data_IF_217012129010
#
_entry.id   IF_217012129010
#
_cell.length_a   1.000
_cell.length_b   1.000
_cell.length_c   1.000
_cell.angle_alpha   90.00
_cell.angle_beta   90.00
_cell.angle_gamma   90.00
#
_symmetry.space_group_name_H-M   'P 1'
#
loop_
_entity.id
_entity.type
_entity.pdbx_description
1 polymer ?
#
# COMPACT_ATOMS: atom_id res chain seq x y z
N UNK A 1 63.47 9.12 63.10
CA UNK A 1 62.75 8.42 62.37
C UNK A 1 61.60 8.95 62.84
N UNK A 2 60.45 8.76 61.73
CA UNK A 2 58.91 9.72 62.66
C UNK A 2 58.59 8.05 62.52
N UNK A 3 57.77 8.14 63.66
CA UNK A 3 56.77 6.90 63.91
C UNK A 3 55.33 7.12 63.34
N UNK A 4 55.16 6.04 61.97
CA UNK A 4 53.87 6.15 61.06
C UNK A 4 53.35 5.15 61.65
N UNK A 5 52.30 5.43 62.84
CA UNK A 5 51.55 4.68 63.52
C UNK A 5 50.20 4.05 62.44
N UNK A 6 50.22 3.01 62.21
CA UNK A 6 49.28 2.43 61.19
C UNK A 6 47.25 2.58 61.51
N UNK A 7 46.82 4.09 61.06
CA UNK A 7 45.33 4.21 61.54
C UNK A 7 44.75 3.30 61.54
N UNK A 8 43.55 2.45 62.29
CA UNK A 8 43.10 1.72 62.34
C UNK A 8 41.67 1.75 60.77
N UNK A 9 41.86 1.12 60.01
CA UNK A 9 40.86 0.86 58.84
C UNK A 9 39.61 0.33 59.42
N UNK A 10 38.82 1.04 59.34
CA UNK A 10 37.21 1.51 59.95
C UNK A 10 36.82 0.43 58.71
N UNK A 11 36.40 -0.67 59.43
CA UNK A 11 35.66 -1.68 58.25
C UNK A 11 33.88 -1.56 58.02
N UNK A 12 33.36 -1.43 57.17
CA UNK A 12 31.76 -0.99 57.19
C UNK A 12 31.38 -2.00 58.03
N UNK A 13 30.11 -2.37 58.90
CA UNK A 13 29.36 -2.98 59.42
C UNK A 13 27.96 -3.41 58.46
N UNK A 14 28.22 -4.42 58.84
CA UNK A 14 26.53 -5.33 57.89
C UNK A 14 25.53 -4.09 57.76
N UNK A 15 25.05 -3.28 58.50
CA UNK A 15 23.81 -2.06 58.79
C UNK A 15 24.33 -0.97 57.68
N UNK A 16 25.49 -0.86 57.80
CA UNK A 16 25.28 0.81 56.84
C UNK A 16 25.71 -0.16 55.58
N UNK A 17 26.23 -1.33 54.99
CA UNK A 17 26.35 -1.87 54.00
C UNK A 17 24.65 -1.84 53.32
N UNK A 18 23.93 -2.82 54.32
CA UNK A 18 22.81 -3.44 54.03
C UNK A 18 21.54 -1.71 53.92
N UNK A 19 22.03 -0.60 54.68
CA UNK A 19 21.44 0.75 54.46
C UNK A 19 21.54 0.87 53.21
N UNK A 20 23.14 1.37 52.80
CA UNK A 20 23.39 1.82 51.47
C UNK A 20 22.79 1.12 50.06
N UNK A 21 22.67 0.17 50.19
CA UNK A 21 21.95 -0.76 49.13
C UNK A 21 20.72 -0.73 49.34
N UNK A 22 19.96 -0.61 50.23
CA UNK A 22 18.31 -0.38 50.18
C UNK A 22 18.24 1.26 49.47
N UNK A 23 19.15 2.42 49.72
CA UNK A 23 19.33 3.76 49.55
C UNK A 23 19.70 3.99 48.12
N UNK A 24 20.40 2.99 47.66
CA UNK A 24 20.93 2.79 46.10
C UNK A 24 19.43 2.45 45.32
N UNK A 25 19.04 1.08 46.09
CA UNK A 25 17.78 0.41 45.39
C UNK A 25 16.24 1.74 45.03
N UNK A 26 16.32 2.81 46.47
CA UNK A 26 15.04 3.63 45.99
C UNK A 26 15.32 4.51 45.35
N UNK A 27 16.98 5.26 44.64
CA UNK A 27 17.33 5.99 44.26
C UNK A 27 17.03 5.57 42.81
N UNK A 28 18.03 4.07 42.55
CA UNK A 28 17.42 3.86 41.16
C UNK A 28 15.62 3.45 40.55
N UNK A 29 14.98 2.80 41.77
CA UNK A 29 13.67 3.34 41.27
C UNK A 29 12.56 3.98 40.79
N UNK A 30 13.48 5.22 41.87
CA UNK A 30 13.03 6.33 40.95
C UNK A 30 13.42 7.16 39.59
N UNK A 31 14.52 6.88 39.33
CA UNK A 31 15.49 7.21 38.64
C UNK A 31 15.22 6.54 36.60
N UNK A 32 15.04 5.06 36.98
CA UNK A 32 14.63 4.45 35.68
C UNK A 32 13.07 4.68 35.52
N UNK A 33 12.36 5.14 35.46
CA UNK A 33 10.68 5.81 34.93
C UNK A 33 11.41 7.23 34.00
N UNK A 34 12.22 7.93 34.74
CA UNK A 34 12.76 9.35 34.78
C UNK A 34 13.16 9.17 32.93
N UNK A 35 13.86 8.16 33.10
CA UNK A 35 15.07 8.18 32.32
C UNK A 35 14.38 7.34 30.96
N UNK A 36 12.99 6.79 30.91
CA UNK A 36 12.37 5.77 29.88
C UNK A 36 11.91 7.17 29.18
N UNK A 37 10.79 7.47 30.10
CA UNK A 37 10.33 9.33 29.60
C UNK A 37 11.04 10.51 28.79
N UNK A 38 12.53 10.29 29.52
CA UNK A 38 13.28 11.45 28.78
C UNK A 38 13.93 10.86 27.32
N UNK A 39 14.12 9.37 27.49
CA UNK A 39 14.82 8.75 26.12
C UNK A 39 13.08 8.76 25.00
N UNK A 40 12.06 8.70 25.61
CA UNK A 40 10.90 8.60 24.76
C UNK A 40 10.77 10.16 24.08
N UNK A 41 11.04 11.30 25.11
CA UNK A 41 10.85 12.25 24.56
C UNK A 41 11.85 12.87 23.63
N UNK A 42 12.99 12.21 23.93
CA UNK A 42 14.00 12.54 22.78
C UNK A 42 14.19 12.07 22.20
N UNK A 43 13.28 10.92 21.26
CA UNK A 43 12.97 10.01 20.76
C UNK A 43 12.05 10.64 18.90
N UNK A 44 11.32 11.41 20.04
CA UNK A 44 9.89 12.27 19.73
C UNK A 44 10.45 13.51 19.40
N UNK A 45 11.83 14.21 19.74
CA UNK A 45 12.38 15.40 19.01
C UNK A 45 13.05 15.09 17.83
N UNK A 46 13.97 13.99 17.87
CA UNK A 46 14.40 13.60 16.92
C UNK A 46 14.03 12.62 15.57
N UNK A 47 12.64 12.23 15.63
CA UNK A 47 11.63 11.92 14.70
C UNK A 47 11.29 13.51 14.24
N UNK A 48 10.87 14.53 14.65
CA UNK A 48 10.52 16.02 14.75
C UNK A 48 11.52 16.26 13.65
N UNK A 49 13.05 16.23 14.02
CA UNK A 49 13.95 16.84 12.87
C UNK A 49 14.12 15.98 12.03
N UNK A 50 14.29 14.67 12.01
CA UNK A 50 14.16 14.13 10.56
C UNK A 50 13.00 14.19 9.68
N UNK A 51 11.63 14.25 10.41
CA UNK A 51 10.85 14.57 9.18
C UNK A 51 10.16 16.10 8.69
N UNK A 52 11.74 17.28 9.82
CA UNK A 52 11.55 18.37 9.42
C UNK A 52 12.67 18.07 7.79
N UNK A 53 13.64 17.54 8.06
CA UNK A 53 14.42 17.02 6.79
C UNK A 53 13.74 16.78 5.92
N UNK A 54 13.16 15.50 5.64
CA UNK A 54 12.30 15.24 4.95
C UNK A 54 11.28 16.35 4.12
N UNK A 55 10.42 16.95 5.12
CA UNK A 55 9.78 18.44 4.48
C UNK A 55 10.71 19.08 3.13
N UNK A 56 12.07 19.62 3.98
CA UNK A 56 13.05 20.37 3.36
C UNK A 56 13.64 19.60 2.09
N UNK A 57 13.75 18.43 1.79
CA UNK A 57 14.09 18.11 0.50
C UNK A 57 13.34 17.72 -0.51
N UNK A 58 11.75 17.47 0.02
CA UNK A 58 10.70 17.74 -0.82
C UNK A 58 10.22 19.28 -1.24
N UNK A 59 10.68 19.85 -0.62
CA UNK A 59 10.67 21.42 -0.83
C UNK A 59 11.45 21.89 -1.97
N UNK A 60 13.24 21.41 -2.00
CA UNK A 60 14.01 21.45 -2.72
C UNK A 60 13.50 21.22 -4.03
N UNK A 61 13.49 19.64 -3.83
CA UNK A 61 12.59 18.76 -4.96
C UNK A 61 11.82 19.67 -5.76
N UNK A 62 10.89 20.16 -5.42
CA UNK A 62 9.42 21.37 -6.06
C UNK A 62 10.12 22.27 -6.78
N UNK A 63 11.51 22.96 -5.99
CA UNK A 63 11.56 24.51 -6.50
C UNK A 63 12.35 24.02 -7.97
N UNK A 64 13.11 22.97 -8.20
CA UNK A 64 13.56 22.70 -8.87
C UNK A 64 12.94 21.94 -10.24
N UNK A 65 11.38 21.77 -10.04
CA UNK A 65 10.65 20.90 -10.63
C UNK A 65 9.03 21.68 -11.06
N UNK A 66 9.25 23.03 -11.09
CA UNK A 66 8.38 24.12 -11.21
C UNK A 66 7.86 24.49 -10.47
N UNK A 67 7.67 24.44 -9.19
CA UNK A 67 6.71 24.05 -7.51
C UNK A 67 5.97 22.75 -8.09
N UNK A 68 6.02 22.03 -8.60
CA UNK A 68 5.63 20.86 -8.38
C UNK A 68 6.53 19.47 -7.20
N UNK A 69 5.73 18.96 -6.82
CA UNK A 69 6.02 17.73 -5.57
C UNK A 69 6.09 16.58 -6.45
N UNK A 70 6.45 15.55 -6.40
CA UNK A 70 6.71 14.49 -7.17
C UNK A 70 5.36 13.71 -7.27
N UNK A 71 4.40 13.85 -6.82
CA UNK A 71 3.13 13.40 -6.96
C UNK A 71 2.17 14.33 -8.14
N UNK A 72 2.85 15.77 -8.02
CA UNK A 72 2.05 16.98 -8.56
C UNK A 72 2.45 16.81 -10.18
N UNK A 73 4.14 16.30 -10.67
CA UNK A 73 4.14 16.14 -11.55
C UNK A 73 3.62 16.31 -13.14
N UNK A 74 4.26 16.19 -14.06
CA UNK A 74 3.18 16.08 -15.35
C UNK A 74 3.59 15.04 -15.27
N UNK A 75 2.60 13.54 -16.49
CA UNK A 75 2.62 12.57 -16.68
C UNK A 75 4.08 12.16 -17.58
N UNK A 76 4.59 12.92 -18.78
CA UNK A 76 5.66 13.10 -18.59
C UNK A 76 7.00 13.30 -18.18
N UNK A 77 6.74 14.05 -17.00
CA UNK A 77 7.73 14.20 -15.90
C UNK A 77 8.17 12.61 -14.70
N UNK A 78 7.17 12.08 -14.87
CA UNK A 78 6.26 11.41 -13.72
C UNK A 78 7.11 10.06 -14.47
N UNK A 79 6.94 10.12 -15.73
CA UNK A 79 7.67 8.85 -16.71
C UNK A 79 8.92 9.08 -16.63
N UNK A 80 9.94 9.96 -16.51
CA UNK A 80 11.17 10.25 -17.27
C UNK A 80 11.47 10.02 -15.44
N UNK A 81 10.92 10.20 -14.64
CA UNK A 81 11.41 10.06 -12.86
C UNK A 81 11.65 9.06 -12.01
N UNK A 82 10.54 8.41 -12.40
CA UNK A 82 9.72 6.91 -11.72
C UNK A 82 10.20 5.94 -13.03
N UNK A 83 10.70 6.19 -14.26
CA UNK A 83 10.40 5.44 -14.87
C UNK A 83 9.44 4.53 -15.75
N UNK A 84 9.12 4.24 -16.69
CA UNK A 84 8.23 3.30 -17.56
C UNK A 84 7.14 2.60 -16.20
N UNK A 85 7.29 2.28 -15.48
CA UNK A 85 6.67 1.87 -14.18
C UNK A 85 5.46 1.10 -14.12
N UNK A 86 4.75 0.71 -14.21
CA UNK A 86 3.44 0.63 -14.11
C UNK A 86 2.59 0.31 -12.91
N UNK A 87 3.26 0.68 -11.74
CA UNK A 87 2.73 0.74 -10.23
C UNK A 87 2.95 2.65 -10.60
N UNK A 88 1.95 3.53 -10.09
CA UNK A 88 2.02 4.55 -9.86
C UNK A 88 2.74 5.42 -8.52
N UNK A 89 3.84 4.88 -8.49
CA UNK A 89 4.83 5.30 -7.92
C UNK A 89 4.83 6.48 -7.15
N UNK A 90 4.49 7.86 -8.38
CA UNK A 90 4.19 9.13 -7.67
C UNK A 90 3.57 9.04 -6.38
N UNK A 91 2.76 8.34 -6.09
CA UNK A 91 1.70 8.26 -4.99
C UNK A 91 2.23 6.96 -4.05
N UNK A 92 3.84 6.53 -3.69
CA UNK A 92 4.25 6.03 -3.01
C UNK A 92 5.40 6.44 -2.27
N UNK A 93 5.57 6.69 -0.82
CA UNK A 93 6.78 7.36 -0.20
C UNK A 93 7.89 6.73 -0.71
N UNK A 94 7.96 5.29 -0.63
CA UNK A 94 9.54 4.34 -0.47
C UNK A 94 9.94 4.98 -2.11
N UNK A 95 8.89 5.01 -3.06
CA UNK A 95 9.46 5.23 -4.54
C UNK A 95 9.90 6.55 -4.45
N UNK A 96 9.05 7.64 -4.13
CA UNK A 96 9.00 9.46 -3.76
C UNK A 96 10.83 8.86 -3.29
N UNK A 97 11.01 8.86 -2.46
CA UNK A 97 12.39 8.79 -1.21
C UNK A 97 13.09 7.64 -2.21
N UNK A 98 13.37 7.12 -3.02
CA UNK A 98 14.27 6.88 -3.74
C UNK A 98 14.76 7.39 -5.04
N UNK A 99 13.89 8.62 -5.38
CA UNK A 99 14.42 9.35 -6.27
C UNK A 99 15.79 10.35 -6.72
N UNK A 100 17.02 9.69 -7.56
CA UNK A 100 17.89 9.82 -7.25
C UNK A 100 18.14 11.39 -6.22
N UNK A 101 17.52 12.84 -6.71
CA UNK A 101 17.92 14.32 -6.18
C UNK A 101 17.17 14.40 -5.07
N UNK A 102 16.32 13.33 -4.42
CA UNK A 102 15.33 13.53 -3.54
C UNK A 102 16.22 12.61 -2.24
N UNK A 103 16.55 11.75 -2.98
CA UNK A 103 17.66 10.63 -2.25
C UNK A 103 18.72 11.46 -1.69
N UNK A 104 19.62 11.99 -2.65
CA UNK A 104 20.92 12.84 -2.32
C UNK A 104 20.63 14.23 -1.66
N UNK A 105 19.57 14.83 -0.96
CA UNK A 105 19.09 15.78 -0.65
C UNK A 105 19.20 15.25 0.89
N UNK A 106 18.34 13.47 0.83
CA UNK A 106 18.18 13.18 2.30
C UNK A 106 19.56 12.58 2.93
N UNK A 107 20.62 12.65 2.27
CA UNK A 107 21.32 11.72 2.35
C UNK A 107 21.86 10.61 3.07
N UNK A 108 20.79 10.30 3.92
CA UNK A 108 20.58 8.96 4.27
C UNK A 108 19.28 8.26 4.03
N UNK A 109 19.07 6.91 3.99
CA UNK A 109 17.67 6.32 4.50
C UNK A 109 17.49 6.22 5.94
N UNK A 110 18.26 6.63 7.08
CA UNK A 110 18.42 7.10 8.42
C UNK A 110 17.06 8.23 8.63
N UNK A 111 16.41 9.26 7.05
CA UNK A 111 16.40 10.39 7.89
C UNK A 111 14.45 10.14 7.47
N UNK A 112 14.67 8.71 6.75
CA UNK A 112 13.29 8.04 6.22
C UNK A 112 12.63 7.35 6.92
N UNK A 113 13.32 7.13 8.49
CA UNK A 113 13.06 6.61 9.21
C UNK A 113 12.83 7.24 10.50
N UNK A 114 11.71 6.74 11.74
CA UNK A 114 11.78 7.23 12.95
C UNK A 114 11.72 6.39 13.83
N UNK A 115 12.52 7.34 14.87
CA UNK A 115 13.64 6.14 16.16
C UNK A 115 12.31 6.04 16.97
N UNK A 116 10.72 6.73 16.54
CA UNK A 116 10.14 6.41 17.55
C UNK A 116 9.01 4.81 16.81
N UNK A 117 9.40 4.29 15.85
CA UNK A 117 9.11 3.32 14.99
C UNK A 117 9.90 2.35 15.35
N UNK A 118 10.17 1.05 16.14
CA UNK A 118 11.20 0.04 16.56
C UNK A 118 10.66 -0.77 15.43
N UNK A 119 8.99 -1.02 15.00
CA UNK A 119 9.25 -1.86 13.65
C UNK A 119 9.70 -2.40 12.75
N UNK A 120 10.07 -0.80 11.88
CA UNK A 120 10.90 -0.16 10.70
C UNK A 120 12.25 -0.55 10.60
N UNK A 121 12.74 -0.17 12.41
CA UNK A 121 14.20 -0.37 12.42
C UNK A 121 15.16 -1.16 11.63
N UNK A 122 14.44 -2.10 11.68
CA UNK A 122 15.44 -3.56 10.85
C UNK A 122 15.34 -3.95 9.23
N UNK A 123 14.24 -3.22 8.45
CA UNK A 123 14.23 -2.85 7.44
C UNK A 123 14.63 -1.53 6.94
N UNK A 124 15.11 -0.90 7.88
CA UNK A 124 15.91 1.01 7.40
C UNK A 124 17.41 0.20 7.80
N UNK A 125 18.06 -0.81 8.41
CA UNK A 125 19.24 -0.92 8.65
C UNK A 125 19.23 -1.50 7.35
N UNK A 126 18.91 -2.31 6.50
CA UNK A 126 19.41 -3.03 5.50
C UNK A 126 19.34 -2.04 4.52
N UNK A 127 18.09 -1.07 4.33
CA UNK A 127 18.10 -0.08 3.32
C UNK A 127 19.44 0.86 3.25
N UNK A 128 19.97 0.83 4.48
CA UNK A 128 21.06 1.94 4.09
C UNK A 128 22.15 1.22 3.22
N UNK A 129 22.23 0.06 3.68
CA UNK A 129 23.80 -0.45 2.92
C UNK A 129 23.48 -0.46 1.65
N UNK A 130 22.12 -0.52 0.91
CA UNK A 130 21.86 0.01 -0.58
C UNK A 130 21.11 1.17 -1.39
N UNK A 131 21.59 2.55 -0.15
CA UNK A 131 21.22 3.73 -0.22
C UNK A 131 21.64 4.13 -1.48
N UNK A 132 22.54 3.87 -1.53
CA UNK A 132 23.23 4.34 -3.31
C UNK A 132 22.46 3.70 -4.36
N UNK A 133 21.83 2.65 -4.71
CA UNK A 133 21.23 1.76 -5.78
C UNK A 133 19.88 2.10 -5.63
N UNK A 134 19.51 2.64 -4.70
CA UNK A 134 17.67 3.08 -4.96
C UNK A 134 17.73 4.23 -6.25
N UNK A 135 17.04 3.63 -7.04
CA UNK A 135 16.87 4.45 -8.37
C UNK A 135 15.18 3.45 -9.26
N UNK A 136 14.27 4.29 -8.68
CA UNK A 136 12.64 4.08 -9.34
C UNK A 136 12.81 3.93 -10.53
N UNK A 137 13.58 3.97 -11.66
CA UNK A 137 13.71 4.23 -13.12
C UNK A 137 14.32 2.68 -13.56
N UNK A 138 15.17 1.83 -12.40
CA UNK A 138 15.52 0.74 -12.26
C UNK A 138 15.21 -0.21 -11.66
N UNK A 139 13.86 0.17 -11.01
CA UNK A 139 12.61 -0.70 -9.92
C UNK A 139 13.27 -0.82 -8.94
N UNK A 140 14.70 -0.23 -8.41
CA UNK A 140 15.03 -0.16 -7.09
C UNK A 140 14.35 0.73 -6.33
N UNK A 141 13.12 0.67 -5.15
CA UNK A 141 12.83 1.23 -4.63
C UNK A 141 13.03 0.80 -3.64
N UNK A 142 13.25 1.77 -2.42
CA UNK A 142 13.57 1.44 -0.96
C UNK A 142 11.92 0.20 -0.20
N UNK A 143 12.16 -0.65 0.17
CA UNK A 143 11.44 -1.44 0.77
C UNK A 143 10.37 -0.47 1.89
N UNK A 144 9.05 -0.54 1.86
CA UNK A 144 8.02 -0.26 2.42
C UNK A 144 7.91 -0.22 3.71
N UNK A 145 8.38 -0.92 4.22
CA UNK A 145 9.21 -1.56 5.77
C UNK A 145 9.87 -0.65 6.42
N UNK A 146 10.80 0.04 5.44
CA UNK A 146 12.08 0.92 5.71
C UNK A 146 11.63 2.25 6.07
N UNK A 147 10.30 2.58 5.74
CA UNK A 147 10.06 4.22 5.77
C UNK A 147 8.88 4.36 6.65
N UNK A 148 9.14 5.53 7.31
CA UNK A 148 8.18 5.65 8.79
C UNK A 148 7.11 6.95 8.45
N UNK A 149 7.25 7.37 7.20
CA UNK A 149 6.74 9.08 7.19
C UNK A 149 5.67 8.42 6.15
N UNK A 150 4.67 9.12 6.19
CA UNK A 150 3.16 9.42 5.22
C UNK A 150 3.62 10.79 4.05
N UNK A 151 3.07 10.92 3.77
CA UNK A 151 3.16 12.31 2.52
C UNK A 151 1.24 12.71 2.43
N UNK A 152 1.00 13.77 2.28
CA UNK A 152 0.27 14.38 1.92
C UNK A 152 -0.38 14.79 0.52
N UNK A 153 -1.45 14.17 -0.19
CA UNK A 153 -1.58 13.46 -1.20
C UNK A 153 -1.93 15.48 -1.69
N UNK A 154 -2.68 16.48 -0.95
CA UNK A 154 -2.76 17.96 -1.20
C UNK A 154 -1.65 18.72 -0.70
N UNK A 155 -0.67 18.49 -0.51
CA UNK A 155 0.47 19.57 0.00
C UNK A 155 0.68 20.36 -1.68
N UNK A 156 1.65 21.45 -1.51
CA UNK A 156 1.00 22.08 -2.09
C UNK A 156 2.67 23.26 -1.88
N UNK A 157 3.30 23.93 -2.69
CA UNK A 157 4.09 24.35 -1.99
C UNK A 157 3.92 26.17 -2.17
N UNK A 158 3.00 25.81 -3.05
CA UNK A 158 1.91 27.62 -3.11
C UNK A 158 1.29 27.87 -1.70
N UNK A 159 1.28 27.03 -1.27
CA UNK A 159 0.10 26.66 -0.08
C UNK A 159 1.38 26.11 0.98
N UNK A 160 1.38 27.51 1.71
CA UNK A 160 2.57 27.01 2.82
C UNK A 160 1.67 26.39 4.35
N UNK A 161 0.61 26.72 4.43
CA UNK A 161 -0.02 26.03 5.82
C UNK A 161 -0.39 24.55 5.63
N UNK A 162 -0.43 24.03 4.37
CA UNK A 162 -0.48 22.49 3.76
C UNK A 162 0.29 21.70 4.44
N UNK A 163 -0.25 20.48 5.10
CA UNK A 163 0.65 19.31 5.60
C UNK A 163 1.40 18.69 4.68
N UNK A 164 2.74 18.55 4.55
CA UNK A 164 3.45 17.93 3.66
C UNK A 164 3.62 16.66 4.11
N UNK A 165 4.35 16.09 5.59
CA UNK A 165 4.19 14.87 5.51
C UNK A 165 3.78 14.63 6.74
N UNK A 166 3.69 13.66 7.33
CA UNK A 166 3.67 12.84 8.74
C UNK A 166 4.23 11.73 9.13
N UNK A 167 4.07 11.43 10.53
CA UNK A 167 4.30 10.18 10.81
C UNK A 167 2.94 8.91 10.53
N UNK A 168 3.53 7.74 10.36
CA UNK A 168 2.08 6.88 9.62
C UNK A 168 1.34 6.50 10.66
N UNK A 169 1.23 6.58 11.82
CA UNK A 169 0.70 6.27 12.80
C UNK A 169 -0.91 6.61 12.52
N UNK A 170 -1.52 7.07 11.75
CA UNK A 170 -3.05 7.45 11.39
C UNK A 170 -3.47 6.15 11.54
N UNK A 171 -5.20 6.47 11.63
CA UNK A 171 -5.66 5.25 11.64
C UNK A 171 -6.86 5.25 10.44
N UNK A 172 -6.18 6.38 9.57
CA UNK A 172 -7.13 6.03 8.60
C UNK A 172 -6.08 6.46 7.19
N UNK A 173 -6.70 6.63 6.17
CA UNK A 173 -5.35 6.91 4.78
C UNK A 173 -5.99 8.89 4.51
N UNK A 174 -6.60 9.37 5.44
CA UNK A 174 -7.21 10.37 4.92
C UNK A 174 -6.89 11.26 6.38
N UNK A 175 -5.96 11.98 6.38
CA UNK A 175 -5.88 13.06 7.53
C UNK A 175 -7.09 14.01 8.05
N UNK A 176 -8.05 14.17 6.89
CA UNK A 176 -9.49 14.52 7.84
C UNK A 176 -10.41 13.94 8.69
N UNK A 177 -9.91 12.76 8.39
CA UNK A 177 -11.04 11.54 9.41
C UNK A 177 -9.90 10.79 10.42
N UNK A 178 -8.19 10.97 10.21
CA UNK A 178 -7.31 10.51 10.65
C UNK A 178 -7.28 10.74 12.16
N UNK A 179 -7.48 9.92 13.50
CA UNK A 179 -6.75 10.34 14.45
C UNK A 179 -5.34 9.70 14.66
N UNK A 180 -4.43 9.78 15.51
CA UNK A 180 -3.50 8.95 15.76
C UNK A 180 -3.69 7.76 16.83
N UNK A 181 -2.64 6.97 16.08
CA UNK A 181 -2.73 5.34 16.65
C UNK A 181 -1.80 5.72 17.79
N UNK A 182 -1.93 4.49 18.64
CA UNK A 182 -0.74 5.12 19.68
C UNK A 182 -0.41 3.02 19.78
N UNK A 183 0.56 2.67 20.89
CA UNK A 183 1.00 1.51 20.85
C UNK A 183 0.63 1.28 22.67
N UNK A 184 -0.79 2.16 23.43
CA UNK A 184 -1.13 1.99 24.24
C UNK A 184 -2.63 2.06 24.27
N UNK A 185 -2.92 1.23 22.94
CA UNK A 185 -4.41 0.70 23.19
C UNK A 185 -4.94 -0.21 23.30
N UNK A 186 -5.39 -0.91 23.67
CA UNK A 186 -6.20 -2.20 24.32
C UNK A 186 -5.88 -3.26 23.08
N UNK A 187 -6.31 -2.71 21.84
CA UNK A 187 -6.22 -3.38 20.47
C UNK A 187 -4.95 -2.42 19.84
N UNK A 188 -3.66 -2.85 19.89
CA UNK A 188 -2.55 -2.03 19.14
C UNK A 188 -2.91 -2.58 17.60
N UNK A 189 -3.06 -0.96 16.66
CA UNK A 189 -3.63 -1.14 15.49
C UNK A 189 -1.91 -1.45 14.33
N UNK A 190 -1.73 -2.04 13.19
CA UNK A 190 -0.49 -2.21 12.73
C UNK A 190 -0.01 -1.27 12.40
N UNK A 191 -0.70 0.08 12.19
CA UNK A 191 0.12 1.48 11.99
C UNK A 191 0.40 1.97 13.28
N UNK A 192 0.29 1.42 14.69
CA UNK A 192 1.04 2.14 15.36
C UNK A 192 2.45 2.02 15.34
N UNK A 193 2.80 2.55 16.49
CA UNK A 193 4.75 2.85 16.30
C UNK A 193 5.06 2.77 17.89
N UNK A 194 5.66 1.74 18.26
CA UNK A 194 6.13 1.65 19.39
C UNK A 194 6.55 2.87 20.92
N UNK A 195 6.75 3.77 20.21
CA UNK A 195 7.16 5.35 20.70
C UNK A 195 6.28 6.10 20.42
N UNK A 196 4.95 5.70 20.22
CA UNK A 196 4.13 6.96 20.10
C UNK A 196 2.51 6.45 20.96
N UNK A 197 2.26 7.06 21.70
CA UNK A 197 0.89 7.02 22.48
C UNK A 197 0.24 7.26 21.68
N UNK A 198 -1.44 7.04 22.15
CA UNK A 198 -2.29 7.71 21.01
C UNK A 198 -2.61 8.96 21.78
N UNK A 199 -3.03 9.75 20.33
CA UNK A 199 -3.12 11.34 20.59
C UNK A 199 -1.56 11.92 20.52
N UNK A 200 -0.72 10.98 20.12
CA UNK A 200 0.78 11.76 19.83
C UNK A 200 1.00 11.18 18.23
N UNK A 201 1.00 12.14 17.11
CA UNK A 201 2.03 12.13 16.40
C UNK A 201 3.13 13.45 15.77
N UNK A 202 3.72 13.51 14.89
CA UNK A 202 4.61 14.23 14.24
C UNK A 202 3.63 14.70 12.54
N UNK A 203 4.23 16.05 12.32
CA UNK A 203 3.87 17.01 10.86
C UNK A 203 4.93 17.40 10.52
N UNK A 204 4.94 17.59 9.23
CA UNK A 204 5.48 18.74 8.55
C UNK A 204 4.80 19.27 7.72
N UNK A 205 4.89 20.64 7.65
CA UNK A 205 4.08 21.62 6.82
C UNK A 205 4.92 21.87 5.58
N UNK A 206 4.43 22.98 4.06
CA UNK A 206 5.42 23.31 3.14
C UNK A 206 5.92 24.32 3.37
N UNK A 207 5.58 25.04 4.83
CA UNK A 207 6.41 26.14 5.01
C UNK A 207 7.59 25.83 5.88
N UNK A 208 8.04 24.55 5.70
CA UNK A 208 9.13 23.92 6.27
C UNK A 208 9.07 23.68 8.07
N UNK A 209 8.30 23.92 8.32
CA UNK A 209 7.45 23.72 10.03
C UNK A 209 7.28 22.44 10.53
N UNK A 210 7.93 21.65 10.90
CA UNK A 210 7.56 20.16 11.50
C UNK A 210 7.39 20.31 13.16
N UNK A 211 6.57 19.70 13.69
CA UNK A 211 6.19 19.80 14.63
C UNK A 211 5.54 18.85 15.26
N UNK A 212 5.61 18.28 16.77
CA UNK A 212 4.73 17.31 17.69
C UNK A 212 3.17 17.85 17.00
N UNK A 213 2.42 16.63 17.31
CA UNK A 213 1.43 16.51 16.75
C UNK A 213 0.17 15.81 17.34
N UNK A 214 -0.99 16.55 18.21
CA UNK A 214 -1.99 15.71 18.65
C UNK A 214 -3.56 15.68 17.39
N UNK A 215 -4.19 15.23 18.13
CA UNK A 215 -6.29 15.04 17.69
C UNK A 215 -6.36 16.14 17.64
N UNK A 216 -5.81 17.25 18.17
CA UNK A 216 -6.53 18.60 17.87
C UNK A 216 -6.12 19.18 16.54
N UNK A 217 -5.32 18.60 16.12
CA UNK A 217 -4.56 19.22 14.34
C UNK A 217 -5.11 18.45 13.46
N UNK A 218 -5.71 17.01 13.68
CA UNK A 218 -6.06 16.36 12.71
C UNK A 218 -7.84 15.83 12.62
N UNK A 219 -7.98 15.30 11.63
CA UNK A 219 -9.59 15.34 11.27
C UNK A 219 -10.32 15.92 11.38
N UNK A 220 -11.69 15.94 11.22
CA UNK A 220 -12.82 16.73 10.32
C UNK A 220 -12.72 18.40 10.83
N UNK A 221 -12.47 18.58 12.81
CA UNK A 221 -12.36 19.67 13.24
C UNK A 221 -10.72 20.05 13.20
N UNK A 222 -9.93 19.37 12.85
CA UNK A 222 -8.30 19.69 13.57
C UNK A 222 -7.90 21.04 13.12
N UNK A 223 -7.13 21.55 13.76
CA UNK A 223 -6.30 23.14 13.06
C UNK A 223 -5.88 22.79 11.92
N UNK A 224 -5.15 22.03 11.62
CA UNK A 224 -4.17 21.94 10.87
C UNK A 224 -4.59 21.47 9.73
N UNK A 225 -5.79 20.64 9.70
CA UNK A 225 -6.34 20.16 8.29
C UNK A 225 -7.57 21.18 7.61
N UNK A 226 -7.81 22.03 8.75
CA UNK A 226 -9.04 22.95 8.33
C UNK A 226 -8.12 23.72 7.91
N UNK A 227 -6.82 24.31 7.98
CA UNK A 227 -5.78 25.11 7.59
C UNK A 227 -5.35 24.51 6.33
N UNK A 228 -5.40 23.17 5.99
CA UNK A 228 -5.13 22.65 4.84
C UNK A 228 -6.09 22.56 3.45
N UNK A 229 -7.46 22.14 3.90
CA UNK A 229 -8.29 22.29 3.11
C UNK A 229 -9.12 23.82 2.65
N UNK A 230 -8.83 24.51 3.71
CA UNK A 230 -9.04 26.06 3.03
C UNK A 230 -8.17 26.54 2.27
N UNK A 231 -6.72 26.14 1.77
CA UNK A 231 -5.85 26.79 1.92
C UNK A 231 -5.53 26.81 0.26
N UNK A 232 -5.53 27.82 -0.48
CA UNK A 232 -5.75 27.91 -2.00
C UNK A 232 -4.29 28.73 -2.79
N UNK A 233 -4.45 28.24 -4.00
CA UNK A 233 -2.91 29.13 -5.00
C UNK A 233 -2.46 27.51 -4.79
N UNK A 234 -0.91 27.75 -5.69
CA UNK A 234 -0.50 26.98 -5.96
C UNK A 234 -0.55 26.05 -7.37
N UNK A 235 0.08 25.01 -7.96
CA UNK A 235 -0.18 23.96 -9.24
C UNK A 235 -1.80 23.38 -8.64
N UNK A 236 -2.00 22.84 -7.37
CA UNK A 236 -3.06 22.47 -6.98
C UNK A 236 -4.27 22.76 -7.45
N UNK A 237 -5.57 22.70 -7.99
CA UNK A 237 -6.73 23.21 -8.16
C UNK A 237 -8.23 22.56 -7.62
N UNK A 238 -8.98 23.91 -6.58
CA UNK A 238 -9.23 23.35 -5.61
C UNK A 238 -8.95 23.44 -3.91
N UNK A 239 -9.62 22.61 -3.51
CA UNK A 239 -9.50 22.30 -2.09
C UNK A 239 -8.48 21.63 -1.80
N UNK A 240 -7.29 21.52 -1.11
CA UNK A 240 -6.30 20.51 -0.69
C UNK A 240 -6.96 19.09 -0.32
N UNK A 241 -6.59 18.01 -1.15
CA UNK A 241 -6.74 16.88 -0.52
C UNK A 241 -6.30 16.32 0.66
N UNK A 242 -6.89 15.71 1.83
CA UNK A 242 -6.57 14.92 3.02
C UNK A 242 -6.06 13.49 2.18
N UNK A 243 -5.92 12.99 1.64
CA UNK A 243 -5.82 11.79 1.26
C UNK A 243 -4.68 11.22 1.84
N UNK A 244 -3.86 10.33 2.45
CA UNK A 244 -2.77 10.01 2.56
C UNK A 244 -1.48 9.22 1.57
N UNK A 245 -0.99 9.51 0.99
CA UNK A 245 0.58 8.97 0.35
C UNK A 245 1.02 7.80 1.24
N UNK A 246 1.07 6.47 0.82
CA UNK A 246 1.79 5.34 1.70
C UNK A 246 0.75 4.65 2.34
N UNK A 247 -0.58 4.57 2.29
CA UNK A 247 -1.65 4.00 2.82
C UNK A 247 -1.58 2.40 2.91
N UNK A 248 -0.70 2.35 1.92
CA UNK A 248 -0.38 0.87 1.23
C UNK A 248 -0.07 -0.58 2.32
N UNK A 249 -0.57 -0.81 3.48
CA UNK A 249 -0.67 -1.50 4.61
C UNK A 249 -1.63 -2.13 5.49
N UNK A 250 -2.55 -0.88 5.28
CA UNK A 250 -4.32 -1.31 5.97
C UNK A 250 -5.29 -1.48 4.98
N UNK A 251 -5.69 -3.03 4.23
CA UNK A 251 -6.93 -3.43 3.62
C UNK A 251 -7.15 -2.66 2.60
N UNK A 252 -6.70 -3.14 1.51
CA UNK A 252 -6.54 -2.47 0.28
C UNK A 252 -8.20 -2.05 -0.10
N UNK A 253 -8.27 -0.75 0.24
CA UNK A 253 -9.78 -0.58 -0.62
C UNK A 253 -9.59 0.78 -1.87
N UNK A 254 -10.31 0.11 -2.77
CA UNK A 254 -10.39 1.10 -3.88
C UNK A 254 -11.01 1.93 -3.46
N UNK A 255 -11.05 2.91 -2.97
CA UNK A 255 -11.81 4.48 -3.11
C UNK A 255 -12.88 4.18 -1.58
N UNK A 256 -12.34 3.70 -0.34
CA UNK A 256 -13.50 3.39 0.54
C UNK A 256 -14.45 1.94 -0.12
N UNK A 257 -14.03 1.25 -0.93
CA UNK A 257 -14.79 0.06 -1.22
C UNK A 257 -13.69 -1.44 -0.85
N UNK A 258 -14.15 -1.79 0.43
CA UNK A 258 -13.44 -3.15 0.72
C UNK A 258 -13.25 -3.81 -0.36
N UNK A 259 -11.53 -4.49 -0.91
CA UNK A 259 -11.39 -4.85 -2.00
C UNK A 259 -12.23 -6.54 -1.76
N UNK A 260 -12.61 -7.15 -2.86
CA UNK A 260 -13.17 -8.06 -2.01
C UNK A 260 -12.74 -9.21 -1.81
N UNK A 261 -12.44 -10.18 -0.88
CA UNK A 261 -11.46 -10.90 -0.98
C UNK A 261 -11.86 -12.33 -1.23
N UNK A 262 -11.77 -12.05 -2.86
CA UNK A 262 -11.77 -13.74 -3.52
C UNK A 262 -10.80 -14.80 -2.92
N UNK A 263 -10.42 -14.42 -1.79
CA UNK A 263 -9.34 -15.64 -1.26
C UNK A 263 -9.51 -16.73 0.00
N UNK A 264 -11.18 -16.21 0.29
CA UNK A 264 -11.82 -18.02 0.68
C UNK A 264 -11.69 -18.88 -0.45
N UNK A 265 -12.70 -18.30 -1.38
CA UNK A 265 -13.29 -19.06 -2.49
C UNK A 265 -12.23 -19.49 -3.79
N UNK A 266 -11.00 -18.87 -4.05
CA UNK A 266 -10.16 -19.53 -4.67
C UNK A 266 -9.53 -20.52 -4.60
N UNK A 267 -8.97 -20.54 -3.01
CA UNK A 267 -8.37 -21.61 -2.93
C UNK A 267 -8.83 -22.97 -2.43
N UNK A 268 -10.27 -22.68 -2.13
CA UNK A 268 -10.90 -23.65 -1.70
C UNK A 268 -11.90 -24.18 -3.13
N UNK A 269 -12.56 -23.24 -4.49
CA UNK A 269 -12.99 -23.76 -5.55
C UNK A 269 -12.16 -23.69 -6.88
N UNK A 270 -11.00 -24.10 -6.28
CA UNK A 270 -9.67 -24.20 -7.68
C UNK A 270 -9.47 -25.82 -7.39
N UNK A 271 -9.83 -26.30 -8.95
CA UNK A 271 -9.67 -27.91 -9.36
C UNK A 271 -8.43 -27.75 -10.00
N UNK A 272 -7.66 -28.97 -9.73
CA UNK A 272 -5.78 -28.72 -10.43
C UNK A 272 -4.92 -28.27 -10.40
N UNK A 273 -4.24 -27.72 -11.48
CA UNK A 273 -2.94 -27.15 -10.72
C UNK A 273 -2.55 -26.35 -11.96
N UNK A 274 -3.55 -26.52 -13.33
CA UNK A 274 -3.92 -25.35 -14.35
C UNK A 274 -4.87 -24.13 -14.30
N UNK A 275 -4.49 -23.45 -13.84
CA UNK A 275 -5.38 -22.28 -14.24
C UNK A 275 -5.22 -20.85 -14.82
N UNK A 276 -6.33 -20.81 -15.40
CA UNK A 276 -6.34 -19.80 -16.81
C UNK A 276 -7.63 -18.38 -16.13
N UNK A 277 -7.09 -17.11 -16.48
CA UNK A 277 -7.65 -15.93 -15.63
C UNK A 277 -8.31 -15.53 -17.06
N UNK A 278 -9.57 -14.78 -17.19
CA UNK A 278 -10.24 -14.08 -18.48
C UNK A 278 -10.84 -13.05 -17.90
N UNK A 279 -10.42 -12.45 -18.46
CA UNK A 279 -10.79 -10.86 -18.04
C UNK A 279 -11.23 -9.85 -18.47
N UNK A 280 -12.41 -9.56 -18.73
CA UNK A 280 -12.96 -8.14 -19.61
C UNK A 280 -12.43 -7.07 -19.57
N UNK A 281 -11.97 -6.34 -20.38
CA UNK A 281 -11.15 -5.04 -20.34
C UNK A 281 -12.54 -4.52 -21.74
N UNK A 282 -13.55 -4.86 -21.72
CA UNK A 282 -14.46 -4.32 -22.65
C UNK A 282 -14.46 -2.71 -22.33
N UNK A 283 -15.38 -1.54 -23.13
CA UNK A 283 -15.48 0.15 -22.64
C UNK A 283 -16.37 -0.17 -20.81
N UNK A 284 -17.45 -0.85 -20.65
CA UNK A 284 -18.06 -0.79 -19.89
C UNK A 284 -17.14 -1.16 -18.70
N UNK A 285 -16.08 -1.99 -18.69
CA UNK A 285 -15.24 -2.13 -17.24
C UNK A 285 -14.75 -0.42 -16.78
N UNK A 286 -14.36 0.32 -17.90
CA UNK A 286 -14.15 1.32 -17.16
C UNK A 286 -15.19 2.47 -16.26
N UNK A 287 -16.34 2.00 -16.28
CA UNK A 287 -17.43 2.41 -15.18
C UNK A 287 -16.80 1.84 -13.93
N UNK A 288 -17.00 3.02 -12.44
CA UNK A 288 -16.85 2.53 -11.28
C UNK A 288 -15.61 1.87 -10.87
N UNK A 289 -14.95 2.08 -11.71
CA UNK A 289 -13.09 1.43 -11.91
C UNK A 289 -13.30 -0.08 -11.85
N UNK A 290 -14.51 -0.87 -12.57
CA UNK A 290 -14.32 -2.63 -12.41
C UNK A 290 -13.25 -3.04 -13.13
N UNK A 291 -12.42 -2.22 -14.41
CA UNK A 291 -11.76 -2.89 -14.47
C UNK A 291 -10.08 -2.74 -13.08
N UNK A 292 -10.38 -1.62 -12.73
CA UNK A 292 -9.09 -1.80 -11.75
C UNK A 292 -9.15 -2.67 -10.54
N UNK A 293 -10.40 -2.58 -10.07
CA UNK A 293 -10.87 -3.48 -9.27
C UNK A 293 -10.79 -5.14 -9.80
N UNK A 294 -10.89 -5.70 -10.76
CA UNK A 294 -10.54 -7.10 -11.03
C UNK A 294 -9.30 -7.39 -11.52
N UNK A 295 -8.29 -6.29 -11.94
CA UNK A 295 -6.86 -6.65 -11.98
C UNK A 295 -6.25 -6.59 -10.58
N UNK A 296 -6.64 -5.97 -9.75
CA UNK A 296 -6.32 -5.59 -8.11
C UNK A 296 -6.68 -7.22 -7.87
N UNK A 297 -7.62 -7.96 -8.14
CA UNK A 297 -8.39 -9.06 -7.87
C UNK A 297 -7.39 -10.28 -8.15
N UNK A 298 -7.00 -10.16 -9.40
CA UNK A 298 -6.38 -11.08 -9.67
C UNK A 298 -5.08 -11.22 -9.20
N UNK A 299 -4.32 -10.34 -8.96
CA UNK A 299 -2.93 -10.22 -8.41
C UNK A 299 -2.72 -10.67 -7.33
N UNK A 300 -3.80 -10.06 -6.61
CA UNK A 300 -3.77 -10.74 -5.50
C UNK A 300 -4.40 -12.16 -5.70
N UNK A 301 -5.22 -12.92 -5.97
CA UNK A 301 -5.40 -14.22 -6.19
C UNK A 301 -3.57 -14.65 -6.89
N UNK A 302 -3.15 -14.95 -7.63
CA UNK A 302 -2.16 -15.09 -7.75
C UNK A 302 -0.77 -15.00 -7.18
N UNK A 303 -0.38 -14.53 -6.31
CA UNK A 303 0.47 -14.02 -5.06
C UNK A 303 -0.03 -15.09 -4.12
N UNK A 304 -1.17 -16.06 -4.01
CA UNK A 304 -1.47 -16.96 -2.96
C UNK A 304 -1.77 -17.89 -3.10
N UNK A 305 -1.70 -18.18 -5.25
CA UNK A 305 -1.77 -19.87 -5.69
C UNK A 305 -0.50 -20.30 -5.08
N UNK A 306 0.23 -19.90 -5.15
CA UNK A 306 1.75 -20.90 -4.33
C UNK A 306 2.63 -21.11 -5.66
N UNK A 307 3.82 -21.13 -5.62
CA UNK A 307 4.96 -21.90 -6.89
C UNK A 307 4.40 -23.33 -7.18
N UNK A 308 3.28 -24.10 -6.74
CA UNK A 308 3.03 -25.29 -7.11
C UNK A 308 1.71 -25.27 -8.32
N UNK A 309 1.27 -23.76 -8.65
CA UNK A 309 0.25 -24.09 -9.32
C UNK A 309 0.66 -22.99 -10.43
N UNK A 310 0.44 -23.39 -11.87
CA UNK A 310 0.51 -22.49 -13.15
C UNK A 310 -0.51 -21.56 -13.10
N UNK A 311 -0.73 -20.38 -13.69
CA UNK A 311 -1.60 -19.82 -14.30
C UNK A 311 -1.03 -19.16 -15.95
N UNK A 312 -2.49 -18.65 -15.91
CA UNK A 312 -1.95 -18.01 -17.96
C UNK A 312 -3.72 -16.74 -17.98
N UNK A 313 -3.13 -15.97 -18.89
CA UNK A 313 -4.52 -14.62 -18.43
C UNK A 313 -4.38 -14.38 -20.02
N UNK A 314 -6.17 -14.30 -20.05
CA UNK A 314 -6.44 -13.69 -21.06
C UNK A 314 -6.95 -12.14 -20.66
N UNK A 315 -6.89 -11.56 -21.33
CA UNK A 315 -8.09 -9.96 -21.64
C UNK A 315 -8.98 -10.03 -22.83
N UNK A 316 -9.89 -9.73 -22.57
CA UNK A 316 -10.94 -9.47 -23.55
C UNK A 316 -11.52 -8.52 -23.94
N UNK A 317 -12.12 -8.21 -24.95
CA UNK A 317 -12.92 -6.98 -25.29
C UNK A 317 -13.55 -7.65 -26.80
N UNK A 318 -13.54 -6.86 -27.97
CA UNK A 318 -14.36 -7.35 -29.15
C UNK A 318 -13.39 -8.75 -29.95
N UNK A 319 -12.20 -8.71 -28.95
CA UNK A 319 -11.06 -9.43 -29.43
C UNK A 319 -9.88 -9.86 -28.19
N UNK A 320 -9.52 -11.47 -28.04
CA UNK A 320 -8.55 -12.30 -27.13
C UNK A 320 -7.24 -11.42 -27.32
N UNK A 321 -6.86 -11.06 -26.32
CA UNK A 321 -5.69 -10.28 -25.40
C UNK A 321 -5.02 -11.23 -24.67
N UNK A 322 -4.33 -12.30 -24.92
CA UNK A 322 -3.77 -13.51 -24.27
C UNK A 322 -2.22 -13.21 -23.54
N UNK A 323 -1.74 -13.44 -22.63
CA UNK A 323 -0.37 -12.82 -21.83
C UNK A 323 0.46 -13.35 -22.91
N UNK A 324 2.00 -13.30 -22.84
CA UNK A 324 2.88 -13.53 -24.00
C UNK A 324 3.28 -14.68 -23.28
N UNK A 325 3.69 -16.22 -24.36
CA UNK A 325 4.23 -17.23 -24.14
C UNK A 325 3.47 -18.35 -23.33
N UNK A 326 4.06 -19.09 -22.50
CA UNK A 326 3.63 -20.05 -21.87
C UNK A 326 2.76 -20.03 -20.39
N UNK A 327 1.98 -20.99 -20.15
CA UNK A 327 1.57 -20.84 -18.36
C UNK A 327 2.80 -20.42 -17.57
N UNK A 328 2.49 -19.83 -16.95
CA UNK A 328 4.12 -19.46 -15.65
C UNK A 328 3.45 -20.22 -14.36
N UNK A 329 4.35 -20.67 -13.42
CA UNK A 329 4.52 -20.95 -12.05
C UNK A 329 3.98 -19.44 -11.31
N UNK A 330 3.13 -20.01 -10.31
CA UNK A 330 3.05 -18.46 -9.59
C UNK A 330 3.76 -18.51 -8.16
N UNK A 331 4.91 -17.98 -9.12
CA UNK A 331 6.05 -17.62 -7.91
C UNK A 331 5.95 -16.19 -7.92
N UNK A 332 6.53 -15.62 -7.19
CA UNK A 332 6.57 -13.81 -6.69
C UNK A 332 7.43 -13.01 -7.68
N UNK A 333 8.07 -13.79 -8.54
CA UNK A 333 8.88 -13.15 -10.01
C UNK A 333 8.05 -12.89 -11.00
N UNK A 334 7.17 -14.36 -11.28
CA UNK A 334 6.24 -14.74 -12.78
C UNK A 334 5.51 -13.65 -12.71
N UNK A 335 4.62 -13.38 -11.06
CA UNK A 335 3.79 -12.70 -10.78
C UNK A 335 4.14 -10.94 -11.31
N UNK A 336 5.70 -10.42 -10.74
CA UNK A 336 5.98 -9.66 -10.76
C UNK A 336 6.60 -9.15 -12.65
N UNK A 337 6.80 -10.07 -12.90
CA UNK A 337 7.22 -9.87 -14.45
C UNK A 337 5.85 -9.40 -15.35
N UNK A 338 4.76 -10.69 -14.94
CA UNK A 338 3.48 -10.29 -16.15
C UNK A 338 2.58 -9.07 -15.32
N UNK A 339 2.41 -8.10 -14.22
CA UNK A 339 1.94 -7.21 -13.71
C UNK A 339 2.27 -6.15 -14.33
N UNK A 340 3.40 -5.59 -14.82
CA UNK A 340 3.27 -4.55 -15.85
C UNK A 340 2.03 -4.78 -17.38
N UNK A 341 2.16 -5.95 -17.58
CA UNK A 341 1.92 -5.52 -19.28
C UNK A 341 -0.14 -5.90 -18.70
N UNK A 342 -0.54 -6.62 -17.80
CA UNK A 342 -1.65 -6.76 -17.14
C UNK A 342 -2.41 -5.32 -16.95
N UNK A 343 -1.44 -3.98 -15.85
CA UNK A 343 -1.74 -2.91 -16.04
C UNK A 343 -1.69 -2.47 -17.14
N UNK A 344 -1.10 -2.50 -18.39
CA UNK A 344 -0.49 -1.51 -19.18
C UNK A 344 -2.60 -1.29 -19.93
N UNK A 345 -3.02 -2.65 -19.94
CA UNK A 345 -4.11 -3.02 -20.57
C UNK A 345 -5.70 -1.98 -20.46
N UNK A 346 -6.07 -1.18 -21.09
CA UNK A 346 -7.06 -0.27 -21.06
C UNK A 346 -8.07 -0.67 -21.02
N UNK A 347 -9.43 -0.26 -20.90
CA UNK A 347 -10.76 -0.47 -21.34
C UNK A 347 -11.24 -0.11 -22.78
N UNK A 348 -11.92 -0.92 -23.60
CA UNK A 348 -11.68 -0.24 -24.93
C UNK A 348 -12.87 -1.37 -25.26
N UNK A 349 -13.35 -0.83 -26.15
CA UNK A 349 -14.77 -1.96 -27.04
C UNK A 349 -15.38 -2.66 -27.05
N UNK A 350 -16.03 -3.77 -26.99
CA UNK A 350 -17.01 -4.85 -26.82
C UNK A 350 -16.84 -5.72 -25.94
N UNK A 351 -17.96 -6.58 -25.63
CA UNK A 351 -17.58 -7.16 -24.11
C UNK A 351 -17.75 -9.10 -25.29
N UNK A 352 -16.70 -9.35 -25.42
CA UNK A 352 -16.77 -10.55 -26.09
C UNK A 352 -15.52 -11.68 -25.81
N UNK A 353 -15.78 -13.03 -25.26
CA UNK A 353 -15.32 -13.65 -24.20
C UNK A 353 -14.79 -14.86 -25.28
N UNK A 354 -15.50 -15.24 -26.85
CA UNK A 354 -15.82 -16.30 -27.19
C UNK A 354 -14.17 -16.99 -27.81
N UNK A 355 -13.27 -15.95 -28.09
CA UNK A 355 -11.97 -15.55 -28.85
C UNK A 355 -11.20 -16.75 -27.37
N UNK A 356 -10.96 -16.04 -26.36
CA UNK A 356 -10.54 -16.49 -25.04
C UNK A 356 -10.77 -17.67 -24.48
N UNK A 357 -12.08 -18.20 -24.66
CA UNK A 357 -12.51 -19.12 -24.23
C UNK A 357 -11.95 -20.65 -25.40
N UNK A 358 -12.44 -20.33 -26.60
CA UNK A 358 -12.08 -21.04 -27.65
C UNK A 358 -10.28 -21.44 -27.55
N UNK A 359 -9.33 -20.46 -27.32
CA UNK A 359 -8.20 -20.80 -27.03
C UNK A 359 -7.29 -21.33 -25.57
N UNK A 360 -8.41 -21.17 -24.66
CA UNK A 360 -8.26 -21.13 -23.39
C UNK A 360 -8.14 -22.73 -23.15
N UNK A 361 -9.80 -23.60 -23.87
CA UNK A 361 -9.72 -24.54 -23.61
C UNK A 361 -8.66 -25.55 -24.56
N UNK A 362 -8.50 -25.23 -25.83
CA UNK A 362 -7.78 -25.80 -26.96
C UNK A 362 -6.36 -25.98 -26.68
N UNK A 363 -5.98 -24.65 -26.39
CA UNK A 363 -4.37 -24.79 -26.24
C UNK A 363 -3.88 -24.74 -24.94
N UNK A 364 -4.65 -24.47 -23.91
CA UNK A 364 -4.04 -24.41 -22.43
C UNK A 364 -4.87 -25.59 -21.30
N UNK A 365 -5.91 -26.52 -21.94
CA UNK A 365 -6.08 -27.54 -21.18
C UNK A 365 -6.96 -27.03 -19.61
N UNK A 366 -6.90 -25.98 -19.41
CA UNK A 366 -7.05 -25.09 -17.91
C UNK A 366 -7.54 -26.80 -17.18
N UNK A 367 -7.33 -26.78 -15.59
CA UNK A 367 -8.01 -27.58 -14.62
C UNK A 367 -9.11 -26.72 -14.17
N UNK A 368 -8.87 -25.70 -14.05
CA UNK A 368 -9.77 -24.11 -13.65
C UNK A 368 -9.72 -23.12 -13.97
N UNK A 369 -11.10 -22.48 -15.08
CA UNK A 369 -11.20 -21.03 -15.62
C UNK A 369 -11.71 -20.10 -14.54
N UNK A 370 -11.36 -18.93 -14.28
CA UNK A 370 -12.18 -17.93 -13.76
C UNK A 370 -12.68 -16.59 -14.90
N UNK A 371 -13.91 -16.62 -15.53
CA UNK A 371 -14.37 -15.70 -15.76
C UNK A 371 -14.99 -14.14 -15.18
N UNK A 372 -14.32 -13.19 -15.27
CA UNK A 372 -14.46 -12.14 -14.72
C UNK A 372 -15.45 -10.78 -15.84
N UNK A 373 -16.25 -10.08 -15.55
CA UNK A 373 -17.11 -9.38 -16.64
C UNK A 373 -17.92 -8.42 -15.52
N UNK A 374 -18.14 -7.18 -16.64
CA UNK A 374 -19.42 -6.64 -16.08
C UNK A 374 -20.34 -6.03 -16.98
N UNK A 375 -19.76 -6.88 -18.23
CA UNK A 375 -21.10 -6.94 -19.79
C UNK A 375 -21.67 -8.16 -19.41
N UNK A 376 -22.88 -7.37 -20.65
CA UNK A 376 -23.77 -8.55 -21.38
C UNK A 376 -22.78 -9.42 -22.31
N UNK A 377 -22.52 -10.40 -22.36
CA UNK A 377 -22.32 -10.95 -23.74
C UNK A 377 -23.55 -10.57 -24.96
N UNK A 378 -23.37 -9.82 -25.83
CA UNK A 378 -24.27 -9.57 -27.15
C UNK A 378 -23.74 -11.29 -27.69
N UNK A 379 -25.25 -11.36 -28.34
CA UNK A 379 -25.20 -12.72 -28.98
C UNK A 379 -25.23 -12.39 -30.44
N UNK A 380 -25.56 -11.47 -31.25
CA UNK A 380 -25.75 -11.19 -32.25
C UNK A 380 -26.16 -12.51 -33.17
N UNK A 381 -25.16 -12.65 -34.31
CA UNK A 381 -25.35 -13.96 -34.63
C UNK A 381 -24.38 -15.08 -33.89
N UNK A 382 -23.49 -14.84 -32.73
CA UNK A 382 -22.85 -16.06 -32.56
C UNK A 382 -23.41 -16.65 -31.48
N UNK A 383 -22.60 -17.94 -30.97
CA UNK A 383 -23.08 -18.91 -30.22
C UNK A 383 -23.45 -18.17 -29.06
N UNK A 384 -24.44 -18.24 -27.97
CA UNK A 384 -24.43 -18.17 -26.83
C UNK A 384 -23.41 -18.02 -25.79
N UNK A 385 -22.59 -17.67 -25.17
CA UNK A 385 -21.61 -17.78 -24.13
C UNK A 385 -21.14 -19.34 -23.54
N UNK A 386 -22.48 -19.13 -22.54
CA UNK A 386 -23.16 -20.41 -21.85
C UNK A 386 -22.71 -21.80 -22.75
N UNK A 387 -23.74 -21.59 -24.01
CA UNK A 387 -23.70 -23.14 -24.84
C UNK A 387 -22.61 -23.10 -25.13
N UNK A 388 -21.66 -22.12 -25.62
CA UNK A 388 -20.47 -22.46 -26.20
C UNK A 388 -19.44 -23.20 -25.02
N UNK A 389 -19.23 -22.81 -24.20
CA UNK A 389 -18.41 -23.48 -22.67
C UNK A 389 -19.44 -24.83 -22.70
N UNK A 390 -20.43 -24.96 -22.67
CA UNK A 390 -20.96 -26.17 -22.51
C UNK A 390 -20.34 -27.33 -23.63
N UNK A 391 -20.65 -26.81 -24.91
CA UNK A 391 -18.98 -27.48 -25.97
C UNK A 391 -18.14 -27.74 -26.04
N UNK A 392 -17.47 -27.03 -25.35
CA UNK A 392 -16.05 -26.52 -25.09
C UNK A 392 -15.72 -27.40 -24.01
N UNK A 393 -16.29 -28.08 -22.63
CA UNK A 393 -16.31 -28.49 -21.53
C UNK A 393 -17.13 -30.01 -21.07
N UNK A 394 -17.83 -30.64 -22.70
CA UNK A 394 -18.67 -31.82 -22.53
C UNK A 394 -18.80 -33.02 -21.83
N UNK A 395 -17.49 -32.87 -21.19
CA UNK A 395 -16.80 -34.33 -20.54
C UNK A 395 -16.78 -33.63 -18.87
N UNK A 396 -17.00 -32.12 -18.50
CA UNK A 396 -16.89 -31.16 -17.27
C UNK A 396 -15.93 -31.46 -16.57
N UNK A 397 -14.57 -31.52 -17.54
CA UNK A 397 -13.75 -32.12 -16.26
C UNK A 397 -13.07 -30.44 -15.78
N UNK A 398 -13.13 -29.43 -16.71
CA UNK A 398 -12.54 -28.17 -16.26
C UNK A 398 -13.88 -27.96 -15.64
N UNK A 399 -12.85 -27.00 -14.45
CA UNK A 399 -13.75 -26.24 -13.37
C UNK A 399 -13.84 -24.63 -13.77
N UNK A 400 -15.54 -24.32 -13.94
CA UNK A 400 -15.60 -23.23 -14.66
C UNK A 400 -16.18 -22.04 -13.81
N UNK A 401 -15.63 -20.49 -13.01
CA UNK A 401 -15.77 -19.50 -11.89
C UNK A 401 -16.24 -18.59 -12.71
N UNK A 402 -16.87 -18.10 -12.65
CA UNK A 402 -17.49 -16.35 -12.83
C UNK A 402 -17.38 -15.32 -11.82
N UNK A 403 -17.45 -14.17 -12.12
CA UNK A 403 -17.60 -13.27 -11.40
C UNK A 403 -17.69 -11.97 -11.89
N UNK A 404 -18.94 -11.55 -11.31
CA UNK A 404 -19.85 -10.53 -12.03
C UNK A 404 -19.38 -9.08 -11.42
N UNK A 405 -18.92 -8.41 -12.35
CA UNK A 405 -19.29 -6.60 -11.79
C UNK A 405 -20.42 -5.65 -11.80
N UNK A 406 -21.12 -5.19 -10.79
CA UNK A 406 -22.18 -4.01 -11.09
C UNK A 406 -22.51 -3.17 -9.90
N UNK A 407 -23.22 -2.44 -10.02
CA UNK A 407 -23.96 -2.26 -8.84
C UNK A 407 -25.45 -2.97 -8.00
N UNK A 408 -26.05 -3.86 -8.95
CA UNK A 408 -26.57 -5.27 -8.43
C UNK A 408 -26.35 -5.86 -9.50
N UNK A 409 -26.83 -7.08 -8.98
CA UNK A 409 -26.71 -8.31 -9.52
C UNK A 409 -27.52 -8.35 -10.98
N UNK A 410 -28.43 -7.89 -11.28
CA UNK A 410 -28.88 -7.60 -12.63
C UNK A 410 -28.48 -6.80 -12.97
N UNK A 411 -27.42 -6.23 -13.12
CA UNK A 411 -26.76 -5.49 -14.24
C UNK A 411 -25.65 -6.69 -14.85
N UNK A 412 -25.33 -7.60 -14.34
CA UNK A 412 -24.24 -8.68 -14.58
C UNK A 412 -25.05 -9.98 -16.01
N UNK A 413 -24.59 -10.24 -16.79
CA UNK A 413 -24.88 -11.35 -17.61
C UNK A 413 -25.64 -12.20 -16.91
N UNK A 414 -26.65 -12.86 -17.17
CA UNK A 414 -27.54 -13.59 -16.50
C UNK A 414 -27.21 -14.96 -16.46
N UNK A 415 -26.46 -15.15 -17.57
CA UNK A 415 -25.74 -16.61 -18.01
C UNK A 415 -24.70 -16.93 -16.68
N UNK A 416 -23.82 -15.94 -16.32
CA UNK A 416 -22.52 -16.02 -15.42
C UNK A 416 -23.01 -17.27 -14.22
N UNK A 417 -24.41 -16.66 -13.50
CA UNK A 417 -24.17 -17.77 -12.38
C UNK A 417 -24.70 -19.57 -12.68
N UNK A 418 -25.49 -20.10 -14.14
CA UNK A 418 -25.55 -21.08 -14.33
C UNK A 418 -24.48 -21.11 -15.03
N UNK A 419 -23.67 -20.46 -15.83
CA UNK A 419 -22.19 -20.70 -15.97
C UNK A 419 -21.62 -21.91 -15.61
N UNK A 420 -21.32 -21.07 -13.77
CA UNK A 420 -20.45 -21.41 -12.75
C UNK A 420 -21.19 -22.74 -12.11
N UNK A 421 -22.41 -23.04 -12.22
CA UNK A 421 -22.63 -24.27 -11.30
C UNK A 421 -22.89 -25.58 -12.47
N UNK A 422 -23.25 -25.06 -13.96
CA UNK A 422 -23.48 -26.54 -14.94
C UNK A 422 -21.77 -27.24 -14.54
N UNK A 423 -20.38 -26.46 -14.58
CA UNK A 423 -19.34 -26.30 -14.73
C UNK A 423 -18.60 -26.71 -13.42
N UNK A 424 -19.10 -27.20 -11.95
CA UNK A 424 -18.81 -27.63 -10.93
C UNK A 424 -18.26 -26.15 -9.66
N UNK A 425 -18.31 -24.96 -10.61
CA UNK A 425 -17.85 -24.13 -9.87
C UNK A 425 -18.47 -22.99 -9.27
N UNK A 426 -18.31 -21.46 -8.66
CA UNK A 426 -18.66 -20.73 -8.25
C UNK A 426 -19.20 -19.12 -9.01
N UNK A 427 -20.01 -18.73 -8.77
CA UNK A 427 -20.31 -17.28 -8.84
C UNK A 427 -20.49 -16.50 -8.15
N UNK A 428 -19.14 -15.70 -8.00
CA UNK A 428 -19.36 -14.40 -7.14
C UNK A 428 -20.03 -12.81 -8.09
N UNK A 429 -20.61 -12.56 -7.06
CA UNK A 429 -21.76 -11.42 -7.48
C UNK A 429 -20.27 -9.89 -6.68
N UNK A 430 -19.89 -8.91 -7.31
CA UNK A 430 -19.01 -7.81 -6.99
C UNK A 430 -19.69 -6.03 -7.12
N UNK A 431 -19.95 -5.66 -6.08
CA UNK A 431 -20.55 -4.64 -6.37
C UNK A 431 -19.77 -3.43 -6.38
N UNK A 432 -19.56 -2.87 -7.04
CA UNK A 432 -18.35 -1.85 -7.85
C UNK A 432 -18.81 -0.31 -7.16
N UNK A 433 -20.06 0.10 -6.84
CA UNK A 433 -20.63 1.44 -5.99
C UNK A 433 -21.14 0.78 -4.83
N UNK A 434 -20.66 0.53 -3.39
CA UNK A 434 -21.92 0.63 -2.42
C UNK A 434 -22.43 1.51 -2.16
N UNK A 435 -21.72 2.61 -2.80
CA UNK A 435 -22.43 4.12 -1.84
C UNK A 435 -23.72 4.54 -2.54
N UNK A 436 -23.95 3.51 -3.77
CA UNK A 436 -25.39 3.71 -4.48
C UNK A 436 -26.51 2.21 -4.32
#
# INVERSE_FOLDING_TARGET
>A
MANDQPNPRRGFTLVELLVGIAIIGVLMALLLPMLARAKAKARRVKCVNQLGQVGKALISFAQDNANRLPWQLTPSRQFEMFGPQRDDFSGHPAAIFSLPNLRSELGSAVIVWSPCDAGRESANQAARADWARYNPIEGRILPHEAVSYVLIHGADIGRPTTVLGATRNLSTCDLGTARWSGSDENSVRPEAMSGLNKNQGQLVATDGSARQSDDADIGATGKWVLAHRESAGGVTLGRAKTGVLGCCAISETVDGMPIPNLFPNIAENGKGTRYVFILDCSGSMRVDKRLRLAKIALFRTLKKLGPKKGFFIYFYYSTSLPMEGDPLPATQDNIASIKPWANAIPAAGGTDPRGALREAFGKHQPDTIWLMTDGIFKVGNDVPVRRLISDLNKDKTVRVNTVGFGRKQTDVDKSLAPIATENDGTFEFINSNPSE
#
